data_IF_374440909055
#
_entry.id   IF_374440909055
#
_cell.length_a   1.000
_cell.length_b   1.000
_cell.length_c   1.000
_cell.angle_alpha   90.00
_cell.angle_beta   90.00
_cell.angle_gamma   90.00
#
_symmetry.space_group_name_H-M   'P 1'
#
loop_
_entity.id
_entity.type
_entity.pdbx_description
1 polymer ?
#
# COMPACT_ATOMS: atom_id res chain seq x y z
N UNK A 1 -0.10 -3.73 -10.05
CA UNK A 1 -0.53 -2.78 -9.22
C UNK A 1 -1.93 -3.49 -8.35
N UNK A 2 -2.17 -3.31 -7.12
CA UNK A 2 -3.28 -3.85 -6.03
C UNK A 2 -3.72 -2.36 -6.10
N UNK A 3 -4.91 -3.24 -5.85
CA UNK A 3 -6.12 -2.49 -6.04
C UNK A 3 -6.34 -0.76 -4.69
N UNK A 4 -5.45 -1.46 -3.63
CA UNK A 4 -5.41 -0.45 -2.52
C UNK A 4 -4.40 0.80 -3.11
N UNK A 5 -3.32 0.25 -3.81
CA UNK A 5 -2.71 1.32 -4.02
C UNK A 5 -2.96 2.36 -5.27
N UNK A 6 -4.16 1.53 -6.16
CA UNK A 6 -4.56 2.30 -7.16
C UNK A 6 -5.72 2.98 -6.71
N UNK A 7 -6.79 2.70 -5.56
CA UNK A 7 -7.49 3.53 -5.23
C UNK A 7 -6.65 5.40 -4.45
N UNK A 8 -5.66 4.67 -4.16
CA UNK A 8 -4.82 5.82 -3.43
C UNK A 8 -4.38 6.83 -4.05
N UNK A 9 -3.78 6.14 -5.74
CA UNK A 9 -3.39 7.26 -6.49
C UNK A 9 -4.48 8.19 -7.09
N UNK A 10 -5.76 7.23 -7.52
CA UNK A 10 -6.55 7.75 -7.60
C UNK A 10 -7.35 9.03 -6.98
N UNK A 11 -7.44 9.04 -5.65
CA UNK A 11 -7.89 9.58 -4.59
C UNK A 11 -6.70 11.24 -4.37
N UNK A 12 -5.58 10.82 -4.23
CA UNK A 12 -4.54 11.84 -4.40
C UNK A 12 -4.72 12.62 -6.29
N UNK A 13 -4.99 12.18 -7.29
CA UNK A 13 -4.97 12.76 -8.71
C UNK A 13 -6.48 13.89 -8.32
N UNK A 14 -7.39 13.11 -7.74
CA UNK A 14 -8.57 13.74 -7.31
C UNK A 14 -8.80 15.36 -6.90
N UNK A 15 -8.10 15.04 -5.76
CA UNK A 15 -7.51 16.34 -4.81
C UNK A 15 -6.38 17.13 -5.57
N UNK A 16 -5.96 17.25 -6.24
CA UNK A 16 -4.67 17.62 -7.14
C UNK A 16 -5.27 18.42 -8.22
N UNK A 17 -6.47 17.58 -8.82
CA UNK A 17 -7.09 17.95 -9.43
C UNK A 17 -8.19 19.41 -9.07
N UNK A 18 -8.82 19.24 -8.10
CA UNK A 18 -9.56 20.13 -7.54
C UNK A 18 -8.67 20.95 -7.05
N UNK A 19 -7.98 20.97 -5.95
CA UNK A 19 -6.74 22.17 -5.75
C UNK A 19 -5.54 21.77 -6.08
N UNK A 20 -5.29 22.61 -6.93
CA UNK A 20 -3.46 22.05 -7.02
C UNK A 20 -2.52 22.72 -6.25
N UNK A 21 -2.95 23.64 -6.08
CA UNK A 21 -1.95 24.69 -4.68
C UNK A 21 -1.63 24.29 -3.39
N UNK A 22 -2.84 23.23 -2.72
CA UNK A 22 -2.79 22.44 -1.50
C UNK A 22 -2.07 21.36 -1.44
N UNK A 23 -1.43 21.05 -0.21
CA UNK A 23 -0.93 20.06 0.05
C UNK A 23 -1.99 18.69 0.12
N UNK A 24 -2.00 17.58 -0.56
CA UNK A 24 -3.10 16.05 -0.56
C UNK A 24 -2.95 16.22 0.97
N UNK A 25 -3.99 16.00 1.01
CA UNK A 25 -4.38 16.23 3.06
C UNK A 25 -4.71 14.06 2.67
N UNK A 26 -3.38 13.57 3.70
CA UNK A 26 -3.56 12.06 3.81
C UNK A 26 -3.50 12.01 5.47
N UNK A 27 -4.96 11.67 5.51
CA UNK A 27 -5.53 11.05 7.02
C UNK A 27 -4.76 9.85 7.13
N UNK A 28 -3.89 9.55 8.01
CA UNK A 28 -2.79 8.54 8.67
C UNK A 28 -3.36 8.34 10.19
N UNK A 29 -3.92 7.56 10.56
CA UNK A 29 -3.86 6.99 11.80
C UNK A 29 -2.69 5.98 12.24
N UNK A 30 -1.61 6.72 12.53
CA UNK A 30 -0.92 5.72 13.10
C UNK A 30 -1.07 5.07 14.01
N UNK A 31 -0.79 3.46 14.24
CA UNK A 31 -0.79 2.70 15.32
C UNK A 31 0.79 1.83 15.41
N UNK A 32 1.54 2.10 14.65
CA UNK A 32 3.24 1.52 15.48
C UNK A 32 4.40 2.21 14.08
N UNK A 33 5.10 2.84 15.09
CA UNK A 33 6.23 3.37 14.13
C UNK A 33 7.56 2.12 13.31
N UNK A 34 7.16 2.33 12.44
CA UNK A 34 8.23 1.01 11.69
C UNK A 34 9.27 2.01 11.50
N UNK A 35 10.92 1.46 12.12
CA UNK A 35 11.91 1.70 11.13
C UNK A 35 12.68 0.80 10.53
N UNK A 36 12.34 1.13 8.93
CA UNK A 36 13.16 0.03 7.93
C UNK A 36 13.54 0.80 7.46
N UNK A 37 14.80 0.56 6.63
CA UNK A 37 16.01 1.19 5.84
C UNK A 37 15.17 1.19 4.39
N UNK A 38 15.07 2.04 4.11
CA UNK A 38 14.14 2.39 2.64
C UNK A 38 15.54 2.49 1.75
N UNK A 39 15.63 1.91 0.20
CA UNK A 39 16.36 2.08 -0.36
C UNK A 39 16.09 3.46 -1.12
N UNK A 40 17.62 3.44 -1.89
CA UNK A 40 17.79 5.02 -2.59
C UNK A 40 16.54 4.96 -4.05
N UNK A 41 16.59 4.19 -4.41
CA UNK A 41 15.40 4.08 -5.41
C UNK A 41 14.37 4.54 -4.76
N UNK A 42 13.71 4.02 -4.13
CA UNK A 42 12.33 4.18 -3.50
C UNK A 42 12.17 5.53 -2.66
N UNK A 43 13.40 6.05 -1.93
CA UNK A 43 13.52 7.51 -1.35
C UNK A 43 13.36 8.36 -2.81
N UNK A 44 13.84 8.17 -3.93
CA UNK A 44 13.83 8.98 -4.72
C UNK A 44 12.43 9.25 -5.07
N UNK A 45 11.74 8.00 -5.54
CA UNK A 45 10.34 7.92 -6.38
C UNK A 45 9.65 8.76 -4.69
N UNK A 46 9.91 8.15 -4.08
CA UNK A 46 8.81 9.00 -2.90
C UNK A 46 9.09 11.06 -2.70
N UNK A 47 10.02 10.96 -3.49
CA UNK A 47 10.10 12.26 -3.28
C UNK A 47 9.87 12.88 -4.78
N UNK A 48 9.28 12.02 -5.61
CA UNK A 48 8.62 13.00 -6.78
C UNK A 48 7.78 12.76 -6.68
N UNK A 49 6.68 11.46 -6.03
CA UNK A 49 5.73 11.94 -5.62
C UNK A 49 4.73 12.85 -4.65
N UNK A 50 5.71 13.27 -3.65
CA UNK A 50 5.65 14.21 -2.73
C UNK A 50 5.60 15.59 -3.39
N UNK A 51 6.88 15.81 -4.43
CA UNK A 51 6.61 17.11 -5.13
C UNK A 51 5.43 17.00 -6.49
N UNK A 52 5.04 16.17 -6.73
CA UNK A 52 3.41 16.07 -7.72
C UNK A 52 2.36 16.31 -6.96
N UNK A 53 2.47 15.83 -5.59
CA UNK A 53 1.06 16.08 -4.86
C UNK A 53 1.06 16.97 -4.05
N UNK A 54 2.15 18.07 -3.90
CA UNK A 54 2.38 18.90 -3.32
C UNK A 54 2.44 18.29 -1.33
N UNK A 55 2.89 16.95 -1.64
CA UNK A 55 2.58 16.52 0.05
C UNK A 55 4.13 16.04 0.76
N UNK A 56 3.38 16.09 2.15
CA UNK A 56 4.93 15.16 2.77
C UNK A 56 5.55 13.99 2.40
N UNK A 57 6.53 13.94 2.57
CA UNK A 57 7.29 12.78 2.06
C UNK A 57 6.63 11.40 2.82
N UNK A 58 7.13 11.77 4.10
CA UNK A 58 6.75 10.60 5.34
C UNK A 58 5.47 10.31 5.20
N UNK A 59 4.73 11.22 5.05
CA UNK A 59 3.14 10.78 4.95
C UNK A 59 2.74 10.04 3.45
N UNK A 60 3.17 10.44 2.46
CA UNK A 60 3.21 9.31 1.58
C UNK A 60 3.64 8.16 1.55
N UNK A 61 5.08 7.96 2.12
CA UNK A 61 5.43 6.88 2.26
C UNK A 61 4.86 5.75 3.26
N UNK A 62 4.27 6.48 4.39
CA UNK A 62 3.64 5.81 5.21
C UNK A 62 1.90 5.23 4.42
N UNK A 63 1.65 6.20 3.57
CA UNK A 63 0.24 5.78 2.69
C UNK A 63 0.82 4.57 1.95
N UNK A 64 1.46 4.51 1.27
CA UNK A 64 1.96 3.72 0.24
C UNK A 64 2.33 2.45 0.59
N UNK A 65 2.89 2.62 2.34
CA UNK A 65 2.85 1.13 2.48
C UNK A 65 2.10 0.48 3.22
N UNK A 66 0.82 1.43 3.52
CA UNK A 66 -0.29 1.16 4.44
C UNK A 66 -1.29 0.43 3.01
N UNK A 67 -1.21 0.76 1.92
CA UNK A 67 -1.69 0.54 0.97
C UNK A 67 -1.58 -0.81 0.51
N UNK A 68 0.17 -0.93 0.42
CA UNK A 68 0.66 -2.37 0.43
C UNK A 68 0.36 -3.29 0.98
N UNK A 69 0.49 -2.92 2.72
CA UNK A 69 0.37 -3.93 3.25
C UNK A 69 -1.71 -4.17 3.47
N UNK A 70 -2.25 -3.68 2.70
CA UNK A 70 -3.52 -3.60 2.43
C UNK A 70 -3.64 -4.77 1.65
N UNK A 71 -3.19 -4.31 0.46
CA UNK A 71 -3.07 -5.00 -0.74
C UNK A 71 -3.14 -6.63 -0.05
N UNK A 72 -1.68 -7.33 0.39
CA UNK A 72 -1.58 -8.20 0.68
C UNK A 72 -1.83 -8.94 1.68
N UNK A 73 -2.54 -7.96 2.33
CA UNK A 73 -3.96 -8.78 3.13
C UNK A 73 -4.69 -9.09 2.88
N UNK A 74 -5.36 -8.54 1.26
CA UNK A 74 -6.68 -9.13 0.60
C UNK A 74 -6.42 -10.18 0.25
N UNK A 75 -5.41 -10.56 -0.31
CA UNK A 75 -4.72 -11.76 -1.28
C UNK A 75 -3.87 -13.34 -0.02
N UNK A 76 -3.69 -12.64 0.96
CA UNK A 76 -3.62 -13.43 2.01
C UNK A 76 -4.42 -14.67 2.63
N UNK A 77 -5.90 -14.14 2.22
CA UNK A 77 -6.80 -15.18 3.20
C UNK A 77 -6.98 -15.82 2.00
N UNK A 78 -6.94 -15.73 0.67
CA UNK A 78 -7.57 -16.36 -0.27
C UNK A 78 -6.20 -17.46 -0.44
N UNK A 79 -4.84 -16.94 -0.59
CA UNK A 79 -3.43 -18.21 -0.45
C UNK A 79 -3.79 -19.22 1.02
N UNK A 80 -4.03 -18.69 1.74
CA UNK A 80 -4.03 -19.60 3.30
C UNK A 80 -5.56 -20.48 2.96
N UNK A 81 -6.34 -19.87 2.38
CA UNK A 81 -7.61 -20.94 1.78
C UNK A 81 -6.90 -22.08 1.01
N UNK A 82 -6.26 -21.91 -0.22
CA UNK A 82 -5.80 -22.39 -1.11
C UNK A 82 -4.90 -23.47 -0.78
N UNK A 83 -4.18 -23.17 0.49
CA UNK A 83 -3.39 -24.21 1.30
C UNK A 83 -3.70 -25.09 1.98
N UNK A 84 -5.05 -24.36 2.52
CA UNK A 84 -6.10 -25.48 3.27
C UNK A 84 -6.25 -26.55 2.55
N UNK A 85 -6.83 -26.06 1.57
CA UNK A 85 -8.06 -26.90 0.54
C UNK A 85 -6.58 -28.26 -0.22
N UNK A 86 -5.42 -27.57 -0.50
CA UNK A 86 -4.69 -28.38 -0.72
C UNK A 86 -3.80 -29.23 0.25
N UNK A 87 -3.95 -28.81 1.43
CA UNK A 87 -2.82 -29.76 2.75
C UNK A 87 -4.68 -30.56 2.70
N UNK A 88 -5.64 -30.20 2.46
CA UNK A 88 -6.77 -31.41 2.92
C UNK A 88 -6.65 -32.41 1.84
N UNK A 89 -6.78 -31.82 0.75
CA UNK A 89 -6.68 -33.08 -0.88
C UNK A 89 -4.98 -34.07 -0.64
N UNK A 90 -3.93 -33.70 -0.23
CA UNK A 90 -2.99 -34.49 0.25
C UNK A 90 -3.33 -35.80 1.03
N UNK A 91 -4.07 -34.93 2.56
CA UNK A 91 -4.40 -36.48 3.49
C UNK A 91 -4.96 -37.20 2.80
N UNK A 92 -5.96 -36.54 2.13
CA UNK A 92 -7.58 -37.85 1.04
C UNK A 92 -6.54 -38.34 0.54
N UNK A 93 -5.25 -38.38 -0.05
CA UNK A 93 -4.66 -38.83 -1.08
C UNK A 93 -3.74 -39.90 -0.79
N UNK A 94 -3.42 -39.87 1.10
CA UNK A 94 -2.99 -40.80 1.17
C UNK A 94 -3.62 -41.77 2.50
N UNK A 95 -5.12 -41.80 2.46
CA UNK A 95 -6.14 -42.76 3.06
C UNK A 95 -6.13 -43.36 1.73
#
# INVERSE_FOLDING_TARGET
MGLALKTLLAELEAQRAAQPEEAADVALTAVRTLEVPLDITACRELRVLAHVFNGDQAALAAAVLRAALMDIQEHLDDDLDLLAVSARRNIDSCA
#
